data_IF_540176842520
#
_entry.id   IF_540176842520
#
_cell.length_a   1.000
_cell.length_b   1.000
_cell.length_c   1.000
_cell.angle_alpha   90.00
_cell.angle_beta   90.00
_cell.angle_gamma   90.00
#
_symmetry.space_group_name_H-M   'P 1'
#
loop_
_entity.id
_entity.type
_entity.pdbx_description
1 polymer ?
#
# COMPACT_ATOMS: atom_id res chain seq x y z
N UNK A 1 5.19 18.18 21.26
CA UNK A 1 5.48 18.54 19.93
C UNK A 1 6.83 17.75 19.96
N UNK A 2 7.05 17.00 19.56
CA UNK A 2 7.89 15.86 19.60
C UNK A 2 8.84 16.08 18.06
N UNK A 3 10.42 16.48 17.82
CA UNK A 3 11.16 16.04 16.90
C UNK A 3 10.66 15.98 15.40
N UNK A 4 9.58 15.88 14.81
CA UNK A 4 9.57 15.91 13.49
C UNK A 4 9.83 16.99 12.30
N UNK A 5 9.89 18.36 13.42
CA UNK A 5 9.82 19.58 12.42
C UNK A 5 11.79 19.70 11.92
N UNK A 6 12.31 18.59 11.90
CA UNK A 6 13.45 19.06 11.44
C UNK A 6 14.61 17.59 10.13
N UNK A 7 13.36 16.93 9.87
CA UNK A 7 13.83 15.94 8.95
C UNK A 7 12.99 16.57 8.06
N UNK A 8 13.66 16.72 6.36
CA UNK A 8 12.92 16.76 5.50
C UNK A 8 12.06 16.44 5.12
N UNK A 9 10.62 16.12 5.04
CA UNK A 9 9.50 15.26 4.81
C UNK A 9 9.61 14.20 4.03
N UNK A 10 10.97 14.28 2.81
CA UNK A 10 11.01 13.49 1.75
C UNK A 10 11.86 12.34 2.05
N UNK A 11 11.91 12.67 3.69
CA UNK A 11 13.11 11.04 3.83
C UNK A 11 12.47 10.18 4.76
N UNK A 12 11.42 10.87 5.24
CA UNK A 12 10.08 9.84 5.99
C UNK A 12 9.26 9.02 5.56
N UNK A 13 9.25 8.05 6.10
CA UNK A 13 8.30 7.06 5.19
C UNK A 13 7.00 6.80 6.45
N UNK A 14 5.77 7.44 6.25
CA UNK A 14 4.39 7.05 7.33
C UNK A 14 3.52 6.04 6.72
N UNK A 15 3.49 4.73 7.60
CA UNK A 15 2.75 4.10 7.34
C UNK A 15 1.60 3.66 8.99
N UNK A 16 0.13 4.04 8.11
CA UNK A 16 -0.84 3.61 9.32
C UNK A 16 -1.44 2.40 8.98
N UNK A 17 -2.08 2.23 10.15
CA UNK A 17 -2.69 0.86 10.13
C UNK A 17 -3.73 1.16 10.72
N UNK A 18 -5.06 1.31 10.18
CA UNK A 18 -6.28 1.38 10.72
C UNK A 18 -7.24 -0.19 11.05
N UNK A 19 -7.61 0.31 12.43
CA UNK A 19 -8.46 -0.78 12.85
C UNK A 19 -9.89 -0.40 12.56
N UNK A 20 -10.98 -0.89 11.80
CA UNK A 20 -12.63 -0.37 12.05
C UNK A 20 -12.98 -1.33 12.43
N UNK A 21 -13.77 -1.03 13.75
CA UNK A 21 -14.63 -1.82 14.36
C UNK A 21 -16.51 -2.01 13.83
N UNK A 22 -16.79 -1.34 12.86
CA UNK A 22 -17.94 -1.58 12.06
C UNK A 22 -17.38 -1.12 10.29
N UNK A 23 -17.78 -1.57 9.77
CA UNK A 23 -17.68 -1.60 7.90
C UNK A 23 -18.47 -0.14 7.77
N UNK A 24 -18.67 0.89 8.31
CA UNK A 24 -19.26 2.01 8.29
C UNK A 24 -18.21 3.37 7.53
N UNK A 25 -19.03 3.67 6.40
CA UNK A 25 -18.14 4.66 5.77
C UNK A 25 -17.89 5.74 6.96
N UNK A 26 -18.99 6.36 8.07
CA UNK A 26 -18.43 7.32 8.10
C UNK A 26 -17.41 7.18 9.73
N UNK A 27 -17.25 6.26 10.24
CA UNK A 27 -16.37 5.58 11.17
C UNK A 27 -14.69 5.83 10.09
N UNK A 28 -14.67 5.55 8.97
CA UNK A 28 -13.78 5.35 8.59
C UNK A 28 -13.03 6.81 7.95
N UNK A 29 -14.20 7.55 7.66
CA UNK A 29 -13.70 9.06 7.52
C UNK A 29 -13.26 9.83 8.62
N UNK A 30 -14.05 9.99 9.54
CA UNK A 30 -13.69 9.98 11.02
C UNK A 30 -12.34 9.48 11.08
N UNK A 31 -12.01 8.71 11.58
CA UNK A 31 -10.42 8.08 11.30
C UNK A 31 -9.55 8.63 10.82
N UNK A 32 -9.43 8.81 9.68
CA UNK A 32 -8.84 9.87 8.49
C UNK A 32 -8.70 10.74 8.51
N UNK A 33 -9.46 11.86 8.95
CA UNK A 33 -9.64 13.31 9.80
C UNK A 33 -8.94 13.30 10.80
N UNK A 34 -9.35 12.59 11.93
CA UNK A 34 -8.83 12.33 13.08
C UNK A 34 -7.33 11.94 12.60
N UNK A 35 -6.42 10.88 11.75
CA UNK A 35 -5.69 10.84 11.57
C UNK A 35 -4.52 11.71 10.78
N UNK A 36 -5.21 12.87 9.86
CA UNK A 36 -4.52 14.01 9.44
C UNK A 36 -4.02 15.16 10.36
N UNK A 37 -5.10 15.32 11.24
CA UNK A 37 -5.20 15.98 12.21
C UNK A 37 -4.06 16.16 13.05
N UNK A 38 -3.92 14.42 13.64
CA UNK A 38 -3.27 14.53 14.54
C UNK A 38 -1.48 14.26 14.25
N UNK A 39 -1.40 14.04 12.69
CA UNK A 39 -0.23 13.25 12.56
C UNK A 39 0.22 15.25 11.89
N UNK A 40 -0.42 16.13 11.74
CA UNK A 40 -0.35 17.27 11.37
C UNK A 40 0.22 17.03 9.88
N UNK A 41 -0.08 16.33 8.45
CA UNK A 41 0.34 15.82 7.59
C UNK A 41 -0.50 16.10 6.07
N UNK A 42 -0.05 16.35 5.44
CA UNK A 42 -0.83 16.36 3.83
C UNK A 42 -1.40 14.95 3.26
N UNK A 43 -0.52 14.36 3.59
CA UNK A 43 -0.15 13.37 2.81
C UNK A 43 0.73 11.96 3.46
N UNK A 44 0.15 10.79 3.38
CA UNK A 44 0.77 9.46 3.94
C UNK A 44 1.61 8.53 2.67
N UNK A 45 2.23 7.51 3.08
CA UNK A 45 2.80 6.49 2.38
C UNK A 45 2.55 5.59 2.16
N UNK A 46 1.53 5.09 2.75
CA UNK A 46 0.82 3.49 3.63
C UNK A 46 0.11 3.71 4.32
N UNK A 47 -1.07 2.88 4.11
CA UNK A 47 -2.75 2.76 4.73
C UNK A 47 -3.02 1.57 4.37
N UNK A 48 -2.91 0.71 5.46
CA UNK A 48 -3.56 -0.57 5.73
C UNK A 48 -4.84 -0.84 6.75
N UNK A 49 -6.15 -1.24 6.00
CA UNK A 49 -7.31 -1.51 6.08
C UNK A 49 -7.63 -2.81 7.12
N UNK A 50 -7.43 -2.90 8.82
CA UNK A 50 -8.01 -3.83 9.36
C UNK A 50 -9.60 -4.06 9.48
N UNK A 51 -10.19 -5.33 9.69
CA UNK A 51 -11.58 -5.16 9.89
C UNK A 51 -11.89 -6.26 10.86
N UNK A 52 -12.83 -6.99 11.82
CA UNK A 52 -13.23 -8.01 12.53
C UNK A 52 -13.43 -8.61 11.51
N UNK A 53 -13.18 -10.27 11.51
CA UNK A 53 -13.22 -10.95 10.72
C UNK A 53 -14.47 -12.31 11.42
N UNK A 54 -15.74 -10.85 11.61
CA UNK A 54 -16.50 -12.26 12.59
C UNK A 54 -18.11 -12.13 11.62
N UNK A 55 -17.79 -12.01 9.89
CA UNK A 55 -19.14 -11.55 9.48
C UNK A 55 -19.23 -12.55 8.13
N UNK A 56 -20.69 -13.02 8.01
CA UNK A 56 -21.01 -13.80 6.70
C UNK A 56 -20.23 -13.20 5.37
N UNK A 57 -19.44 -13.62 4.82
CA UNK A 57 -18.25 -13.28 3.61
C UNK A 57 -18.99 -12.74 2.84
N UNK A 58 -20.51 -12.46 2.05
CA UNK A 58 -21.02 -11.78 1.23
C UNK A 58 -21.38 -10.60 1.34
N UNK A 59 -21.55 -9.83 2.78
CA UNK A 59 -21.66 -8.81 2.90
C UNK A 59 -20.72 -7.96 3.46
N UNK A 60 -19.38 -8.64 3.83
CA UNK A 60 -18.39 -8.53 4.07
C UNK A 60 -17.75 -7.75 2.91
N UNK A 61 -17.56 -8.23 1.68
CA UNK A 61 -17.00 -8.05 0.18
C UNK A 61 -18.13 -6.46 -0.17
N UNK A 62 -19.13 -6.34 0.00
CA UNK A 62 -19.84 -5.43 -0.59
C UNK A 62 -19.65 -4.41 0.31
N UNK A 63 -19.44 -4.29 1.94
CA UNK A 63 -18.76 -2.82 2.57
C UNK A 63 -17.46 -3.00 2.82
N UNK A 64 -16.70 -3.67 2.52
CA UNK A 64 -15.08 -3.84 2.08
C UNK A 64 -15.04 -2.80 0.78
N UNK A 65 -15.80 -3.48 -0.52
CA UNK A 65 -15.59 -2.67 -1.59
C UNK A 65 -15.94 -1.25 -1.51
N UNK A 66 -16.47 -0.75 -0.58
CA UNK A 66 -17.10 0.75 -0.06
C UNK A 66 -16.35 1.53 0.61
N UNK A 67 -15.53 0.89 1.64
CA UNK A 67 -14.44 1.50 2.05
C UNK A 67 -13.29 1.56 1.30
N UNK A 68 -13.24 0.51 0.61
CA UNK A 68 -11.70 0.57 -0.38
C UNK A 68 -12.20 2.03 -1.67
N UNK A 69 -13.35 2.47 -2.26
CA UNK A 69 -13.98 3.12 -2.61
C UNK A 69 -13.15 4.18 -2.34
N UNK A 70 -13.27 4.54 -1.17
CA UNK A 70 -13.11 5.73 0.07
C UNK A 70 -11.45 6.01 -0.17
N UNK A 71 -10.90 4.62 0.18
CA UNK A 71 -9.30 5.15 -0.14
C UNK A 71 -8.83 5.12 -1.29
N UNK A 72 -9.79 4.68 -2.48
CA UNK A 72 -9.14 4.77 -3.69
C UNK A 72 -8.82 6.60 -4.21
N UNK A 73 -10.34 7.19 -3.62
CA UNK A 73 -10.47 8.76 -3.36
C UNK A 73 -9.36 9.56 -3.22
N UNK A 74 -9.01 8.80 -1.98
CA UNK A 74 -7.63 9.41 -1.33
C UNK A 74 -5.96 9.38 -1.54
N UNK A 75 -6.04 8.43 -2.65
CA UNK A 75 -5.02 7.65 -3.29
C UNK A 75 -5.31 9.09 -5.03
N UNK A 76 -5.97 8.93 -5.88
CA UNK A 76 -6.46 9.55 -6.05
C UNK A 76 -5.92 11.42 -6.14
N UNK A 77 -6.83 11.81 -4.58
CA UNK A 77 -6.24 13.29 -4.35
C UNK A 77 -4.52 13.35 -3.85
N UNK A 78 -4.10 12.02 -4.14
CA UNK A 78 -2.20 12.64 -3.04
C UNK A 78 -2.29 12.50 -2.05
N UNK A 79 -3.10 12.14 -0.75
CA UNK A 79 -3.28 11.80 0.12
C UNK A 79 -2.42 10.71 0.81
N UNK A 80 -3.19 9.44 0.14
CA UNK A 80 -2.36 8.60 0.27
C UNK A 80 -1.38 7.97 -0.87
N UNK A 81 -0.64 7.30 -0.94
CA UNK A 81 0.32 6.95 -1.90
C UNK A 81 0.26 6.00 -2.06
N UNK A 82 -0.16 4.38 -1.03
CA UNK A 82 -0.28 3.30 -1.49
C UNK A 82 -1.32 2.83 -0.10
N UNK A 83 -2.46 1.73 -0.47
CA UNK A 83 -3.29 1.47 0.49
C UNK A 83 -3.48 0.05 0.39
N UNK A 84 -3.94 -1.05 0.79
CA UNK A 84 -3.76 -2.37 1.73
C UNK A 84 -4.82 -2.60 2.34
N UNK A 85 -5.10 -3.96 2.40
CA UNK A 85 -5.95 -4.35 3.37
C UNK A 85 -4.86 -5.79 4.28
N UNK A 86 -5.52 -5.82 5.44
CA UNK A 86 -5.00 -7.17 6.34
C UNK A 86 -6.16 -7.58 7.17
N UNK A 87 -5.67 -9.22 7.50
CA UNK A 87 -6.71 -9.75 8.22
C UNK A 87 -8.19 -10.15 7.21
N UNK A 88 -8.04 -10.12 5.98
CA UNK A 88 -8.47 -10.46 5.18
C UNK A 88 -8.93 -11.82 4.49
N UNK A 89 -9.92 -13.04 4.88
CA UNK A 89 -10.03 -14.20 3.80
C UNK A 89 -9.64 -14.17 2.51
N UNK A 90 -8.66 -15.27 2.46
CA UNK A 90 -8.38 -16.07 0.89
C UNK A 90 -9.23 -15.04 -0.26
N UNK A 91 -10.70 -15.60 0.11
CA UNK A 91 -12.10 -15.83 -1.57
C UNK A 91 -12.06 -13.85 -1.11
N UNK A 92 -12.19 -13.40 0.06
CA UNK A 92 -12.61 -12.36 -0.21
C UNK A 92 -11.45 -11.57 -1.06
N UNK A 93 -10.13 -11.55 -0.34
CA UNK A 93 -9.02 -10.97 -0.66
C UNK A 93 -8.69 -11.29 -2.38
N UNK A 94 -9.35 -12.29 -2.98
CA UNK A 94 -9.47 -12.36 -4.51
C UNK A 94 -10.18 -11.24 -5.29
N UNK A 95 -11.35 -11.42 -4.79
CA UNK A 95 -12.61 -11.20 -5.07
C UNK A 95 -12.40 -9.63 -5.20
N UNK A 96 -11.83 -9.10 -3.89
CA UNK A 96 -11.81 -7.43 -3.91
C UNK A 96 -10.15 -7.12 -5.11
N UNK A 97 -9.43 -7.80 -4.89
CA UNK A 97 -8.23 -8.07 -6.02
C UNK A 97 -8.50 -7.38 -7.44
N UNK A 98 -9.62 -8.55 -8.05
CA UNK A 98 -10.17 -8.92 -9.23
C UNK A 98 -11.46 -7.76 -9.55
N UNK A 99 -11.51 -6.75 -8.11
CA UNK A 99 -12.56 -5.92 -8.85
C UNK A 99 -12.22 -4.50 -8.53
N UNK A 100 -10.86 -4.72 -7.84
CA UNK A 100 -10.25 -2.67 -7.09
C UNK A 100 -9.38 -2.33 -8.73
N UNK A 101 -9.84 -0.89 -8.88
CA UNK A 101 -9.19 -0.01 -9.64
C UNK A 101 -7.26 -0.58 -9.57
N UNK A 102 -7.03 -1.10 -9.32
CA UNK A 102 -5.60 -1.36 -9.52
C UNK A 102 -4.58 -0.34 -10.19
N UNK A 103 -4.21 0.68 -9.75
CA UNK A 103 -3.02 1.28 -10.39
C UNK A 103 -1.85 0.30 -10.11
N UNK A 104 -1.62 -0.20 -11.64
CA UNK A 104 -0.38 -1.36 -11.55
C UNK A 104 0.90 -0.61 -11.57
N UNK A 105 0.92 -0.91 -9.66
CA UNK A 105 2.37 -0.48 -9.36
C UNK A 105 3.03 -1.80 -10.18
N UNK A 106 4.20 -1.27 -11.43
CA UNK A 106 4.49 -2.16 -12.04
C UNK A 106 5.70 -2.28 -11.21
N UNK A 107 6.37 -3.70 -10.38
CA UNK A 107 7.26 -3.86 -9.71
C UNK A 107 8.36 -3.84 -10.46
N UNK A 108 8.24 -3.67 -11.83
CA UNK A 108 9.20 -3.13 -12.63
C UNK A 108 8.67 -3.02 -13.74
N UNK A 109 8.79 -1.65 -14.52
CA UNK A 109 8.29 -1.29 -15.76
C UNK A 109 9.32 -2.02 -16.43
N UNK A 110 8.58 -2.11 -17.55
CA UNK A 110 9.39 -2.52 -19.17
C UNK A 110 10.78 -1.62 -19.10
N UNK A 111 10.64 -0.19 -18.85
CA UNK A 111 11.52 0.55 -18.91
C UNK A 111 12.54 0.49 -18.07
N UNK A 112 12.72 -0.10 -17.29
CA UNK A 112 13.28 -0.20 -15.82
C UNK A 112 14.24 -1.25 -15.91
N UNK A 113 13.52 -2.06 -16.81
CA UNK A 113 13.82 -3.71 -17.29
C UNK A 113 14.88 -3.43 -18.44
N UNK A 114 14.57 -2.52 -19.76
CA UNK A 114 15.60 -2.24 -20.39
C UNK A 114 16.42 -1.15 -20.38
N UNK A 115 16.59 -0.39 -19.09
CA UNK A 115 17.74 0.38 -18.96
C UNK A 115 19.18 -0.34 -18.37
N UNK A 116 18.36 -1.57 -17.43
CA UNK A 116 19.29 -2.19 -16.52
C UNK A 116 19.97 -3.48 -17.34
N UNK A 117 19.08 -4.42 -18.62
CA UNK A 117 19.29 -5.34 -19.38
C UNK A 117 19.75 -5.33 -20.73
N UNK A 118 19.29 -4.02 -21.04
CA UNK A 118 19.66 -3.59 -22.26
C UNK A 118 18.28 -3.50 -23.22
N UNK A 119 18.71 -3.69 -24.45
CA UNK A 119 17.46 -3.40 -25.84
C UNK A 119 16.99 -5.00 -26.26
N UNK A 120 17.38 -5.81 -25.54
CA UNK A 120 16.73 -7.20 -25.84
C UNK A 120 15.48 -7.03 -25.67
N UNK A 121 14.44 -8.19 -25.64
CA UNK A 121 13.74 -8.63 -25.41
C UNK A 121 13.63 -9.52 -24.20
N UNK A 122 13.78 -8.73 -23.03
CA UNK A 122 14.00 -10.07 -21.78
C UNK A 122 12.40 -9.91 -21.46
N UNK A 123 12.11 -11.10 -20.79
CA UNK A 123 11.07 -11.60 -20.30
C UNK A 123 10.92 -11.90 -18.75
N UNK A 124 10.73 -11.02 -17.57
CA UNK A 124 10.25 -11.13 -16.70
C UNK A 124 9.28 -12.21 -16.11
N UNK A 125 10.62 -13.43 -15.35
CA UNK A 125 10.10 -14.55 -15.23
C UNK A 125 9.05 -14.44 -13.57
N UNK A 126 10.11 -14.00 -12.72
CA UNK A 126 9.38 -13.54 -11.55
C UNK A 126 10.41 -12.60 -11.24
N UNK A 127 9.86 -12.01 -9.64
CA UNK A 127 10.20 -11.02 -8.87
C UNK A 127 10.24 -10.94 -7.43
N UNK A 128 11.00 -11.17 -6.39
CA UNK A 128 10.97 -10.86 -5.30
C UNK A 128 11.20 -9.43 -5.04
N UNK A 129 10.72 -8.28 -4.57
CA UNK A 129 11.04 -7.12 -3.23
C UNK A 129 11.43 -7.45 -2.49
N UNK A 130 12.23 -7.14 -1.37
CA UNK A 130 12.84 -7.73 -0.25
C UNK A 130 13.03 -6.14 0.14
N UNK A 131 12.78 -6.12 1.77
CA UNK A 131 13.25 -5.23 2.59
C UNK A 131 13.77 -4.96 3.89
N UNK A 132 15.13 -4.81 4.07
CA UNK A 132 15.88 -5.21 4.99
C UNK A 132 15.87 -4.02 6.00
N UNK A 133 15.26 -4.16 7.47
CA UNK A 133 15.67 -3.15 8.77
C UNK A 133 16.63 -3.28 9.44
N UNK A 134 17.65 -2.50 9.28
CA UNK A 134 18.84 -2.08 10.67
C UNK A 134 18.64 -1.63 11.70
N UNK A 135 18.37 -2.14 12.84
CA UNK A 135 18.22 -1.92 13.88
C UNK A 135 19.24 -1.59 14.84
N UNK A 136 19.53 -0.25 14.84
CA UNK A 136 20.74 0.68 15.66
C UNK A 136 19.96 1.65 16.43
N UNK A 137 20.58 2.61 16.88
CA UNK A 137 19.84 3.80 17.38
C UNK A 137 18.60 4.72 16.79
N UNK A 138 18.38 3.83 15.63
CA UNK A 138 17.21 4.46 15.04
C UNK A 138 17.08 3.20 14.12
N UNK A 139 15.72 2.93 13.28
CA UNK A 139 15.87 2.10 11.59
C UNK A 139 16.11 2.43 10.38
N UNK A 140 17.06 2.22 10.11
CA UNK A 140 17.64 2.14 8.57
C UNK A 140 16.99 0.92 7.64
N UNK A 141 16.12 1.59 6.18
CA UNK A 141 15.68 0.63 5.64
C UNK A 141 16.43 0.09 4.60
N UNK A 142 16.99 -0.73 4.05
CA UNK A 142 17.41 -0.81 2.70
C UNK A 142 16.35 -2.03 2.00
N UNK A 143 16.02 -0.97 0.54
CA UNK A 143 14.78 -1.84 -0.28
C UNK A 143 15.74 -2.53 -1.74
N UNK A 144 15.38 -3.43 -1.74
CA UNK A 144 16.19 -4.38 -3.17
C UNK A 144 14.87 -5.55 -3.59
N UNK A 145 15.51 -5.81 -4.87
CA UNK A 145 14.54 -6.67 -5.93
C UNK A 145 15.40 -8.13 -6.36
N UNK A 146 14.98 -8.95 -6.00
CA UNK A 146 15.74 -10.48 -6.75
C UNK A 146 14.92 -10.41 -7.89
N UNK A 147 15.40 -10.67 -9.18
CA UNK A 147 14.62 -11.12 -10.23
C UNK A 147 15.36 -12.15 -11.32
N UNK A 148 14.51 -13.00 -12.45
CA UNK A 148 14.71 -13.94 -12.69
C UNK A 148 14.10 -13.09 -14.29
N UNK A 149 15.16 -13.50 -14.94
CA UNK A 149 14.65 -12.82 -16.48
C UNK A 149 15.37 -14.26 -17.66
N UNK A 150 14.15 -13.88 -18.32
CA UNK A 150 14.85 -15.13 -19.49
C UNK A 150 14.45 -13.90 -21.07
N UNK A 151 16.03 -14.34 -21.52
CA UNK A 151 16.27 -13.71 -22.51
C UNK A 151 15.92 -14.27 -23.67
N UNK A 152 14.64 -13.48 -24.90
CA UNK A 152 14.58 -14.47 -26.13
C UNK A 152 16.01 -13.74 -26.79
N UNK A 153 16.70 -15.01 -27.18
CA UNK A 153 18.10 -15.51 -28.26
C UNK A 153 17.36 -15.14 -29.63
#
# INVERSE_FOLDING_TARGET
>A
MSQLENEDRSGLKVSVKVFISSLKKEALHESLDSMFSTLDMEYIDSLVLAYPSKSESSLLLAALKELWQILEDYVERKKIHSIGVSDVDTEVFIALYGWAKCVEHKILPRSALTEVFGSEEVTLFWALRFQVHLKCRGVLASKGYVLCVHRSQ
#
